data_IF_628107274571
#
_entry.id   IF_628107274571
#
_cell.length_a   1.000
_cell.length_b   1.000
_cell.length_c   1.000
_cell.angle_alpha   90.00
_cell.angle_beta   90.00
_cell.angle_gamma   90.00
#
_symmetry.space_group_name_H-M   'P 1'
#
loop_
_entity.id
_entity.type
_entity.pdbx_description
1 polymer ?
#
# COMPACT_ATOMS: atom_id res chain seq x y z
N UNK A 1 -2.06 -12.13 -8.68
CA UNK A 1 -0.95 -10.72 -8.44
C UNK A 1 0.31 -11.13 -9.27
N UNK A 2 0.53 -9.98 -10.25
CA UNK A 2 2.28 -9.78 -10.75
C UNK A 2 2.87 -9.78 -9.73
N UNK A 3 4.39 -9.86 -9.96
CA UNK A 3 5.83 -9.91 -9.32
C UNK A 3 5.73 -8.69 -8.45
N UNK A 4 6.07 -7.34 -9.56
CA UNK A 4 5.87 -5.96 -9.30
C UNK A 4 4.80 -5.49 -7.99
N UNK A 5 3.55 -6.19 -8.33
CA UNK A 5 2.74 -5.63 -7.48
C UNK A 5 2.46 -6.80 -6.28
N UNK A 6 3.08 -7.62 -5.72
CA UNK A 6 3.25 -8.27 -4.85
C UNK A 6 4.48 -7.19 -3.67
N UNK A 7 5.48 -6.90 -4.76
CA UNK A 7 6.55 -5.89 -3.89
C UNK A 7 6.13 -4.49 -3.75
N UNK A 8 5.06 -3.82 -4.57
CA UNK A 8 4.63 -3.06 -3.62
C UNK A 8 3.85 -2.88 -2.76
N UNK A 9 2.93 -3.97 -3.04
CA UNK A 9 2.36 -4.07 -1.87
C UNK A 9 2.92 -4.15 -0.32
N UNK A 10 3.81 -4.96 -0.26
CA UNK A 10 5.30 -5.45 0.60
C UNK A 10 5.10 -4.26 1.39
N UNK A 11 6.23 -2.86 0.38
CA UNK A 11 6.93 -1.98 0.66
C UNK A 11 5.16 -1.01 1.16
N UNK A 12 4.13 -0.98 0.81
CA UNK A 12 2.90 -0.78 1.04
C UNK A 12 2.68 -0.68 2.77
N UNK A 13 2.34 -2.14 3.21
CA UNK A 13 2.25 -2.52 4.58
C UNK A 13 3.49 -1.95 5.14
N UNK A 14 4.64 -2.44 5.22
CA UNK A 14 5.81 -2.05 5.80
C UNK A 14 5.61 -0.01 5.74
N UNK A 15 5.42 0.36 5.01
CA UNK A 15 5.16 2.00 5.17
C UNK A 15 4.42 2.72 6.00
N UNK A 16 3.19 2.14 6.05
CA UNK A 16 2.23 2.30 7.20
C UNK A 16 2.44 1.60 8.47
N UNK A 17 2.94 0.77 8.33
CA UNK A 17 3.31 0.15 9.25
C UNK A 17 4.85 0.58 10.63
N UNK A 18 4.71 1.35 9.47
CA UNK A 18 6.31 2.61 10.11
C UNK A 18 5.90 3.51 10.70
N UNK A 19 4.80 4.32 10.58
CA UNK A 19 3.67 5.23 11.09
C UNK A 19 3.48 5.12 12.08
N UNK A 20 2.17 4.30 12.22
CA UNK A 20 1.66 3.90 13.13
C UNK A 20 1.12 2.32 13.21
N UNK A 21 0.29 1.85 13.99
CA UNK A 21 0.05 0.44 14.15
C UNK A 21 -1.20 0.44 13.09
N UNK A 22 -1.40 -0.58 12.17
CA UNK A 22 -2.09 -0.96 11.16
C UNK A 22 -3.14 -2.35 11.60
N UNK A 23 -4.23 -2.48 11.18
CA UNK A 23 -5.14 -3.68 11.21
C UNK A 23 -5.01 -3.75 9.52
N UNK A 24 -5.60 -5.46 9.61
CA UNK A 24 -5.67 -5.97 8.20
C UNK A 24 -6.90 -5.14 7.17
N UNK A 25 -7.97 -4.97 7.59
CA UNK A 25 -9.07 -4.24 6.97
C UNK A 25 -8.95 -3.06 6.95
N UNK A 26 -8.31 -1.71 7.73
CA UNK A 26 -7.72 -0.81 7.40
C UNK A 26 -6.42 -0.85 6.30
N UNK A 27 -5.92 -1.83 6.11
CA UNK A 27 -4.66 -1.86 5.00
C UNK A 27 -5.47 -2.44 3.54
N UNK A 28 -6.06 -3.37 3.56
CA UNK A 28 -7.25 -3.40 2.88
C UNK A 28 -8.31 -2.21 2.08
N UNK A 29 -8.28 -1.78 2.74
CA UNK A 29 -9.35 0.14 2.27
C UNK A 29 -8.23 0.86 1.60
N UNK A 30 -6.87 0.54 2.61
CA UNK A 30 -5.86 1.74 2.06
C UNK A 30 -5.52 0.99 0.66
N UNK A 31 -4.71 -0.03 0.74
CA UNK A 31 -4.34 -0.30 -0.66
C UNK A 31 -5.69 -0.32 -1.83
N UNK A 32 -6.77 -0.36 -1.66
CA UNK A 32 -7.74 -0.01 -2.72
C UNK A 32 -7.92 1.33 -3.53
N UNK A 33 -7.49 1.94 -1.84
CA UNK A 33 -7.71 3.62 -2.58
C UNK A 33 -6.37 4.45 -3.20
N UNK A 34 -5.34 3.56 -3.84
CA UNK A 34 -3.48 3.34 -4.05
C UNK A 34 -4.05 2.70 -5.54
N UNK A 35 -5.03 1.98 -6.15
CA UNK A 35 -5.65 1.13 -7.08
C UNK A 35 -5.28 -0.24 -6.73
N UNK A 36 -4.77 -0.61 -5.63
CA UNK A 36 -4.69 -2.11 -5.49
C UNK A 36 -5.59 -2.86 -4.78
N UNK A 37 -6.74 -3.54 -5.44
CA UNK A 37 -7.63 -4.22 -5.36
C UNK A 37 -7.09 -5.49 -4.34
N UNK A 38 -7.10 -5.69 -3.51
CA UNK A 38 -6.59 -6.87 -2.48
C UNK A 38 -7.53 -7.98 -1.91
N UNK A 39 -7.72 -9.12 -2.13
CA UNK A 39 -8.35 -10.06 -1.10
C UNK A 39 -7.93 -10.42 0.09
N UNK A 40 -8.43 -10.51 1.17
CA UNK A 40 -8.58 -10.94 2.53
C UNK A 40 -7.28 -12.00 1.91
N UNK A 41 -7.95 -13.07 1.45
CA UNK A 41 -6.83 -14.51 0.87
C UNK A 41 -5.27 -13.98 0.84
N UNK A 42 -5.31 -12.97 -0.39
CA UNK A 42 -3.41 -12.51 -0.20
C UNK A 42 -2.93 -11.33 0.93
N UNK A 43 -3.91 -10.79 1.31
CA UNK A 43 -3.29 -9.86 2.33
C UNK A 43 -2.77 -10.32 3.79
N UNK A 44 -3.66 -11.45 3.78
CA UNK A 44 -3.64 -11.94 5.16
C UNK A 44 -2.35 -13.03 5.19
N UNK A 45 -1.98 -13.71 4.37
CA UNK A 45 -0.68 -14.69 4.39
C UNK A 45 0.34 -13.72 3.80
N UNK A 46 0.42 -12.68 3.00
CA UNK A 46 1.57 -11.32 3.02
C UNK A 46 1.66 -11.16 4.45
N UNK A 47 0.95 -10.63 5.19
CA UNK A 47 1.05 -10.02 6.93
C UNK A 47 1.66 -11.27 7.77
N UNK A 48 0.77 -12.53 7.24
CA UNK A 48 1.72 -13.63 8.35
C UNK A 48 3.40 -13.64 7.85
N UNK A 49 3.50 -13.76 6.60
CA UNK A 49 4.95 -13.90 6.07
C UNK A 49 5.94 -12.73 6.66
N UNK A 50 5.53 -11.56 6.52
CA UNK A 50 6.33 -10.32 7.00
C UNK A 50 6.73 -10.09 8.16
N UNK A 51 5.68 -10.96 9.10
CA UNK A 51 5.66 -11.08 10.74
C UNK A 51 6.70 -12.15 10.83
N UNK A 52 6.16 -13.31 10.04
CA UNK A 52 7.60 -14.73 10.03
C UNK A 52 8.94 -13.84 9.73
N UNK A 53 9.02 -13.49 8.78
CA UNK A 53 10.69 -12.44 8.66
C UNK A 53 11.05 -11.71 10.00
N UNK A 54 10.35 -11.50 10.31
CA UNK A 54 10.45 -10.56 11.42
C UNK A 54 10.61 -8.68 11.34
N UNK A 55 10.12 -8.82 9.99
CA UNK A 55 9.69 -7.49 9.69
C UNK A 55 8.25 -6.50 10.28
N UNK A 56 7.28 -7.10 10.66
CA UNK A 56 6.53 -6.95 11.30
C UNK A 56 6.60 -7.43 12.55
N UNK A 57 5.58 -7.31 13.79
CA UNK A 57 5.37 -7.79 15.17
C UNK A 57 3.78 -7.51 15.21
N UNK A 58 3.00 -8.09 15.49
CA UNK A 58 1.68 -7.99 15.85
C UNK A 58 1.44 -8.59 17.49
N UNK A 59 0.36 -7.91 17.62
CA UNK A 59 -0.26 -8.13 19.28
C UNK A 59 -2.37 -7.95 19.05
N UNK A 60 -2.68 -8.34 19.75
CA UNK A 60 -3.90 -8.56 20.13
C UNK A 60 -4.32 -7.43 20.73
N UNK A 61 -5.06 -6.68 20.29
CA UNK A 61 -5.59 -5.24 21.00
C UNK A 61 -7.36 -5.03 20.63
N UNK A 62 -8.05 -4.95 21.89
CA UNK A 62 -9.74 -4.72 22.09
C UNK A 62 -9.66 -3.13 21.12
N UNK A 63 -10.59 -3.38 20.12
CA UNK A 63 -10.99 -2.46 19.39
C UNK A 63 -12.66 -2.20 19.27
N UNK A 64 -13.27 -0.76 19.81
CA UNK A 64 -14.96 -1.07 19.95
C UNK A 64 -15.36 -2.64 20.04
N UNK A 65 -14.71 -3.20 21.59
CA UNK A 65 -15.21 -4.36 21.76
C UNK A 65 -15.03 -5.14 21.19
N UNK A 66 -14.06 -5.67 20.34
CA UNK A 66 -13.82 -6.70 19.24
C UNK A 66 -12.13 -6.58 19.49
N UNK A 67 -11.54 -8.61 20.04
CA UNK A 67 -10.31 -8.47 19.88
C UNK A 67 -9.95 -8.42 18.17
N UNK A 68 -8.73 -7.64 17.74
CA UNK A 68 -8.81 -7.42 16.36
C UNK A 68 -7.08 -7.98 16.86
N UNK A 69 -6.15 -8.42 15.22
CA UNK A 69 -4.62 -8.27 15.39
C UNK A 69 -4.44 -6.94 14.84
N UNK A 70 -3.36 -6.57 15.48
CA UNK A 70 -2.58 -5.08 14.71
C UNK A 70 -0.85 -5.32 14.64
N UNK A 71 -0.79 -4.98 13.64
CA UNK A 71 0.72 -4.86 13.31
C UNK A 71 1.16 -3.34 13.45
N UNK A 72 2.73 -3.99 13.90
CA UNK A 72 3.89 -2.80 13.79
C UNK A 72 4.88 -2.93 13.23
N UNK A 73 5.70 -1.98 12.24
CA UNK A 73 6.94 -2.38 12.16
C UNK A 73 8.41 -2.44 13.11
N UNK A 74 9.12 -3.71 12.84
CA UNK A 74 10.45 -3.96 13.97
C UNK A 74 11.19 -2.80 13.17
N UNK A 75 12.28 -3.00 14.06
CA UNK A 75 13.70 -2.81 13.85
C UNK A 75 14.13 -3.12 12.65
N UNK A 76 14.61 -4.82 12.35
CA UNK A 76 14.35 -4.86 11.01
C UNK A 76 13.78 -4.68 9.47
N UNK A 77 12.02 -4.57 10.13
CA UNK A 77 11.71 -4.13 8.86
C UNK A 77 11.57 -2.11 8.36
N UNK A 78 11.64 -1.65 9.79
CA UNK A 78 12.41 -0.34 9.00
C UNK A 78 13.86 -0.51 8.30
N UNK A 79 14.73 -1.34 8.53
CA UNK A 79 15.74 -1.25 7.52
C UNK A 79 15.53 -1.94 6.40
N UNK A 80 14.63 -3.09 5.77
CA UNK A 80 14.26 -3.77 4.68
C UNK A 80 13.45 -2.10 3.99
N UNK A 81 12.82 -1.64 4.85
CA UNK A 81 11.97 -0.60 3.95
C UNK A 81 12.61 0.61 3.33
N UNK A 82 14.05 1.15 4.01
CA UNK A 82 14.68 1.99 3.68
C UNK A 82 15.21 1.21 2.44
N UNK A 83 15.84 -0.24 2.73
CA UNK A 83 16.87 -0.42 1.46
C UNK A 83 15.39 -1.04 0.29
N UNK A 84 14.28 -1.05 0.55
CA UNK A 84 13.34 -1.26 -0.88
C UNK A 84 12.68 0.41 -1.23
N UNK A 85 12.78 1.21 -0.54
CA UNK A 85 12.92 2.75 -0.61
C UNK A 85 14.17 3.18 -1.71
N UNK A 86 15.10 2.94 -1.40
CA UNK A 86 16.52 3.10 -2.35
C UNK A 86 16.35 2.09 -3.68
N UNK A 87 16.28 0.76 -3.46
CA UNK A 87 15.86 0.22 -4.96
C UNK A 87 14.84 0.40 -5.92
N UNK A 88 13.90 0.92 -5.48
CA UNK A 88 12.56 1.66 -6.12
C UNK A 88 13.43 3.05 -6.53
N UNK A 89 14.02 3.84 -6.19
CA UNK A 89 14.61 4.91 -6.52
C UNK A 89 15.51 4.87 -7.75
N UNK A 90 15.98 3.92 -7.25
CA UNK A 90 16.94 3.58 -8.31
C UNK A 90 16.72 2.90 -9.74
N UNK A 91 15.34 2.41 -9.43
CA UNK A 91 15.13 1.30 -10.69
C UNK A 91 14.06 2.49 -11.18
N UNK A 92 13.64 3.66 -10.87
CA UNK A 92 12.50 4.46 -11.16
C UNK A 92 13.46 5.45 -12.19
N UNK A 93 14.80 5.52 -11.61
CA UNK A 93 15.26 6.56 -12.35
C UNK A 93 16.11 5.58 -13.73
N UNK A 94 16.31 4.70 -13.42
CA UNK A 94 16.89 4.07 -14.68
C UNK A 94 15.62 3.61 -15.88
N UNK A 95 14.58 3.29 -15.38
CA UNK A 95 13.41 3.19 -16.22
C UNK A 95 12.49 4.33 -16.83
N UNK A 96 12.18 5.26 -16.12
CA UNK A 96 11.48 6.15 -16.27
C UNK A 96 12.24 7.14 -16.82
N UNK A 97 13.72 7.99 -16.38
CA UNK A 97 15.17 8.88 -17.53
C UNK A 97 14.02 10.04 -17.33
N UNK A 98 14.03 11.11 -17.53
CA UNK A 98 13.56 12.45 -17.29
C UNK A 98 12.28 12.77 -17.64
N UNK A 99 11.73 12.05 -18.52
CA UNK A 99 10.24 11.76 -18.37
C UNK A 99 9.28 11.17 -17.01
N UNK A 100 9.53 12.47 -16.08
CA UNK A 100 8.95 12.32 -14.89
C UNK A 100 7.44 12.37 -14.89
N UNK A 101 6.70 11.23 -14.91
CA UNK A 101 5.33 10.28 -15.10
C UNK A 101 4.60 11.49 -15.08
N UNK A 102 3.34 11.02 -16.83
CA UNK A 102 2.32 11.52 -16.73
C UNK A 102 1.23 11.71 -15.30
N UNK A 103 0.73 13.53 -15.10
CA UNK A 103 0.39 13.61 -13.98
C UNK A 103 -0.76 12.35 -13.08
N UNK A 104 -0.22 12.18 -11.67
CA UNK A 104 -0.53 11.17 -10.95
C UNK A 104 -1.46 11.56 -10.13
N UNK A 105 -2.76 11.88 -11.03
CA UNK A 105 -3.71 12.26 -10.15
C UNK A 105 -4.45 11.25 -9.52
N UNK A 106 -4.45 11.64 -7.91
CA UNK A 106 -4.98 10.25 -7.12
C UNK A 106 -6.34 10.17 -7.17
N UNK A 107 -6.54 8.70 -6.85
CA UNK A 107 -7.82 8.12 -7.49
C UNK A 107 -9.28 8.76 -7.21
N UNK A 108 -9.21 9.81 -6.04
CA UNK A 108 -10.11 10.46 -5.95
C UNK A 108 -10.66 11.71 -7.17
N UNK A 109 -9.97 11.53 -7.86
CA UNK A 109 -9.94 13.18 -9.02
C UNK A 109 -10.27 12.28 -10.25
N UNK A 110 -10.31 11.06 -10.54
CA UNK A 110 -11.13 10.32 -11.92
C UNK A 110 -12.31 10.54 -12.58
N UNK A 111 -13.11 11.12 -11.24
CA UNK A 111 -14.67 11.23 -11.58
C UNK A 111 -14.99 11.99 -12.18
N UNK A 112 -14.42 13.57 -12.08
CA UNK A 112 -15.14 14.43 -12.57
C UNK A 112 -15.30 14.72 -14.26
N UNK A 113 -14.21 13.71 -14.81
CA UNK A 113 -14.20 14.40 -16.37
C UNK A 113 -14.96 13.57 -17.23
N UNK A 114 -15.84 12.72 -17.12
CA UNK A 114 -17.47 12.42 -17.66
C UNK A 114 -18.77 13.42 -17.67
N UNK A 115 -18.59 14.44 -17.14
CA UNK A 115 -19.76 15.35 -16.78
C UNK A 115 -19.98 16.42 -17.75
N UNK A 116 -19.27 16.97 -18.27
CA UNK A 116 -19.19 18.35 -19.23
C UNK A 116 -19.83 18.34 -21.03
N UNK A 117 -19.85 17.37 -21.98
CA UNK A 117 -19.55 16.47 -22.88
C UNK A 117 -21.08 16.59 -23.26
N UNK A 118 -22.29 17.01 -22.66
CA UNK A 118 -23.82 17.58 -22.99
C UNK A 118 -24.30 19.01 -22.41
N UNK A 119 -24.24 19.62 -23.42
CA UNK A 119 -24.92 21.13 -23.17
C UNK A 119 -24.10 22.05 -24.45
N UNK A 120 -24.47 21.31 -25.94
CA UNK A 120 -24.50 22.17 -26.84
C UNK A 120 -25.53 21.32 -28.20
N UNK A 121 -26.67 21.58 -27.90
CA UNK A 121 -27.57 21.36 -28.55
C UNK A 121 -28.94 22.20 -28.81
N UNK A 122 -28.88 23.42 -28.55
CA UNK A 122 -29.96 24.59 -29.14
C UNK A 122 -29.74 26.16 -29.33
#
# INVERSE_FOLDING_TARGET
>A
MGEFQRGAVRLHILHHASEQEIHGAWITKELARHGHDISPGTLYPTLHRLEADGLLSSKRRVVDGRARRVYRVTQAGKRALRQDRKALAELAREVLGDRLLPDVRPASQRSSVRGSARRGAR
#
